data_IF_169213469128
#
_entry.id   IF_169213469128
#
_cell.length_a   1.000
_cell.length_b   1.000
_cell.length_c   1.000
_cell.angle_alpha   90.00
_cell.angle_beta   90.00
_cell.angle_gamma   90.00
#
_symmetry.space_group_name_H-M   'P 1'
#
loop_
_entity.id
_entity.type
_entity.pdbx_description
1 polymer ?
#
# COMPACT_ATOMS: atom_id res chain seq x y z
N UNK A 1 -61.90 -32.43 -38.98
CA UNK A 1 -60.15 -31.91 -39.88
C UNK A 1 -59.96 -30.90 -39.05
N UNK A 2 -59.25 -30.94 -37.60
CA UNK A 2 -58.50 -30.58 -37.25
C UNK A 2 -57.19 -29.69 -37.31
N UNK A 3 -57.09 -28.75 -36.23
CA UNK A 3 -56.40 -28.41 -35.24
C UNK A 3 -54.85 -27.69 -36.24
N UNK A 4 -54.95 -27.24 -34.83
CA UNK A 4 -53.62 -26.20 -34.46
C UNK A 4 -53.02 -24.46 -35.35
N UNK A 5 -53.39 -23.74 -34.66
CA UNK A 5 -52.84 -22.68 -34.52
C UNK A 5 -52.80 -21.68 -33.34
N UNK A 6 -52.45 -22.36 -32.18
CA UNK A 6 -52.63 -21.50 -31.01
C UNK A 6 -51.03 -21.47 -29.99
N UNK A 7 -50.03 -21.65 -30.49
CA UNK A 7 -48.98 -22.07 -29.60
C UNK A 7 -47.54 -21.65 -29.80
N UNK A 8 -47.28 -19.99 -30.06
CA UNK A 8 -46.19 -19.10 -30.44
C UNK A 8 -46.15 -17.85 -30.02
N UNK A 9 -46.80 -17.21 -29.11
CA UNK A 9 -46.72 -16.02 -28.55
C UNK A 9 -46.37 -16.13 -27.19
N UNK A 10 -45.95 -16.79 -26.17
CA UNK A 10 -44.90 -16.93 -25.12
C UNK A 10 -43.70 -16.66 -24.85
N UNK A 11 -42.86 -16.84 -26.13
CA UNK A 11 -41.67 -17.54 -25.82
C UNK A 11 -40.79 -15.98 -26.20
N UNK A 12 -40.88 -14.83 -26.05
CA UNK A 12 -39.98 -13.68 -26.12
C UNK A 12 -40.33 -12.36 -24.94
N UNK A 13 -40.95 -12.71 -23.40
CA UNK A 13 -40.41 -11.56 -22.38
C UNK A 13 -38.87 -11.69 -22.34
N UNK A 14 -38.34 -10.67 -23.04
CA UNK A 14 -36.98 -10.79 -22.38
C UNK A 14 -37.23 -10.55 -21.03
N UNK A 15 -36.54 -11.70 -19.62
CA UNK A 15 -36.20 -10.95 -18.67
C UNK A 15 -35.08 -10.12 -18.43
N UNK A 16 -35.58 -8.80 -18.65
CA UNK A 16 -34.94 -7.37 -18.03
C UNK A 16 -35.57 -7.99 -16.27
N UNK A 17 -34.68 -8.26 -15.84
CA UNK A 17 -33.82 -7.95 -14.85
C UNK A 17 -33.09 -6.82 -14.76
N UNK A 18 -34.16 -5.73 -14.51
CA UNK A 18 -34.09 -4.43 -14.19
C UNK A 18 -33.37 -4.48 -13.03
N UNK A 19 -31.92 -4.59 -13.36
CA UNK A 19 -30.72 -4.51 -12.01
C UNK A 19 -30.91 -3.19 -11.71
N UNK A 20 -32.15 -3.43 -10.62
CA UNK A 20 -32.53 -2.00 -9.89
C UNK A 20 -30.99 -1.13 -9.71
N UNK A 21 -30.94 -0.41 -9.89
CA UNK A 21 -29.98 0.79 -9.95
C UNK A 21 -30.41 1.02 -8.41
N UNK A 22 -29.57 0.13 -7.39
CA UNK A 22 -30.66 0.90 -6.38
C UNK A 22 -29.66 2.37 -5.80
N UNK A 23 -31.10 3.01 -5.70
CA UNK A 23 -30.10 4.84 -5.28
C UNK A 23 -30.07 4.63 -3.86
N UNK A 24 -28.94 5.41 -3.83
CA UNK A 24 -28.23 6.21 -2.66
C UNK A 24 -29.00 6.41 -1.29
N UNK A 25 -28.79 6.17 -0.34
CA UNK A 25 -29.98 6.46 0.33
C UNK A 25 -28.91 7.31 1.72
N UNK A 26 -29.77 8.24 2.50
CA UNK A 26 -29.23 9.13 3.07
C UNK A 26 -29.79 8.93 4.89
N UNK A 27 -30.39 7.53 4.62
CA UNK A 27 -31.13 7.15 6.13
C UNK A 27 -30.08 6.67 6.73
N UNK A 28 -30.24 6.96 8.19
CA UNK A 28 -29.19 6.43 9.30
C UNK A 28 -27.88 7.29 9.26
N UNK A 29 -28.20 8.45 8.12
CA UNK A 29 -27.12 9.41 8.12
C UNK A 29 -27.95 10.13 9.05
N UNK A 30 -26.64 10.94 9.85
CA UNK A 30 -27.01 11.91 11.28
C UNK A 30 -26.19 12.86 11.32
N UNK A 31 -26.49 14.11 11.08
CA UNK A 31 -25.50 15.40 10.98
C UNK A 31 -25.20 16.10 12.05
N UNK A 32 -24.36 15.91 13.27
CA UNK A 32 -23.74 16.77 13.91
C UNK A 32 -23.55 17.90 13.91
N UNK A 33 -22.78 18.17 12.93
CA UNK A 33 -22.20 19.71 12.59
C UNK A 33 -22.27 19.27 10.83
N UNK A 34 -22.93 20.08 10.20
CA UNK A 34 -23.01 20.43 9.05
C UNK A 34 -21.10 20.51 8.14
N UNK A 35 -21.00 19.86 7.42
CA UNK A 35 -19.69 19.96 6.81
C UNK A 35 -18.17 19.59 7.52
N UNK A 36 -18.49 18.76 8.89
CA UNK A 36 -17.56 18.81 9.87
C UNK A 36 -17.84 17.57 10.72
N UNK A 37 -19.13 17.11 11.34
CA UNK A 37 -18.95 15.86 11.61
C UNK A 37 -20.26 15.45 11.70
N UNK A 38 -20.43 13.92 11.27
CA UNK A 38 -22.07 13.24 10.86
C UNK A 38 -21.62 11.55 11.71
N UNK A 39 -22.36 10.97 11.91
CA UNK A 39 -22.90 9.83 12.66
C UNK A 39 -23.51 8.87 11.51
N UNK A 40 -22.74 7.50 11.25
CA UNK A 40 -23.83 6.65 10.40
C UNK A 40 -23.87 5.47 11.34
N UNK A 41 -25.35 5.28 11.13
CA UNK A 41 -25.69 3.39 11.56
C UNK A 41 -25.82 2.95 10.59
N UNK A 42 -25.04 1.86 10.56
CA UNK A 42 -24.71 0.80 9.74
C UNK A 42 -25.36 -0.66 10.24
N UNK A 43 -26.60 -1.20 9.69
CA UNK A 43 -27.34 -2.45 10.16
C UNK A 43 -26.46 -3.26 9.82
N UNK A 44 -26.16 -4.75 10.86
CA UNK A 44 -25.61 -5.38 10.97
C UNK A 44 -26.11 -6.78 11.15
N UNK A 45 -27.20 -7.27 10.31
CA UNK A 45 -27.68 -8.52 10.59
C UNK A 45 -26.83 -9.79 10.99
N UNK A 46 -26.19 -9.46 10.67
CA UNK A 46 -25.03 -11.14 11.05
C UNK A 46 -24.60 -10.76 12.34
N UNK A 47 -24.38 -9.19 13.15
CA UNK A 47 -23.75 -9.51 13.89
C UNK A 47 -24.79 -9.61 15.00
N UNK A 48 -24.86 -10.50 16.48
CA UNK A 48 -25.60 -10.83 17.58
C UNK A 48 -25.22 -9.46 18.41
N UNK A 49 -26.44 -8.94 18.92
CA UNK A 49 -26.34 -7.97 19.64
C UNK A 49 -25.56 -8.65 20.76
N UNK A 50 -24.68 -7.63 21.49
CA UNK A 50 -23.57 -7.75 22.42
C UNK A 50 -24.24 -7.72 23.74
N UNK A 51 -24.11 -8.25 24.89
CA UNK A 51 -24.43 -8.47 26.51
C UNK A 51 -23.20 -7.87 27.01
N UNK A 52 -23.22 -7.21 28.07
CA UNK A 52 -21.40 -6.61 28.42
C UNK A 52 -21.59 -7.78 29.61
N UNK A 53 -22.80 -8.37 30.38
CA UNK A 53 -23.15 -8.57 31.75
C UNK A 53 -21.89 -10.17 31.27
N UNK A 54 -22.93 -10.45 30.62
CA UNK A 54 -23.03 -11.60 30.55
C UNK A 54 -22.34 -12.68 29.12
N UNK A 55 -21.65 -11.77 28.69
CA UNK A 55 -20.61 -11.98 27.24
C UNK A 55 -20.95 -12.47 26.48
N UNK A 56 -22.20 -12.91 25.77
CA UNK A 56 -22.74 -13.24 24.90
C UNK A 56 -23.67 -12.78 23.97
N UNK A 57 -23.63 -13.20 22.70
CA UNK A 57 -24.79 -12.91 21.41
C UNK A 57 -26.22 -13.03 21.77
N UNK A 58 -26.62 -12.04 21.82
CA UNK A 58 -28.17 -11.74 21.30
C UNK A 58 -28.81 -11.72 20.33
N UNK A 59 -29.85 -12.99 19.33
CA UNK A 59 -30.16 -12.71 18.12
C UNK A 59 -31.16 -11.96 17.88
N UNK A 60 -30.53 -10.85 18.31
CA UNK A 60 -31.16 -8.92 18.28
C UNK A 60 -30.61 -8.14 17.04
N UNK A 61 -31.41 -7.82 15.76
CA UNK A 61 -31.07 -6.68 15.34
C UNK A 61 -30.42 -5.63 15.84
N UNK A 62 -29.09 -5.47 15.22
CA UNK A 62 -27.99 -4.80 15.60
C UNK A 62 -27.52 -3.83 14.55
N UNK A 63 -26.85 -2.52 14.98
CA UNK A 63 -26.08 -1.86 14.26
C UNK A 63 -24.80 -1.30 14.83
N UNK A 64 -23.76 -0.90 14.01
CA UNK A 64 -22.77 -0.45 14.33
C UNK A 64 -23.00 1.56 13.81
N UNK A 65 -22.24 2.22 14.95
CA UNK A 65 -22.42 3.28 14.94
C UNK A 65 -20.94 4.07 14.26
N UNK A 66 -20.80 4.63 13.20
CA UNK A 66 -19.67 5.42 12.43
C UNK A 66 -19.65 6.75 12.71
N UNK A 67 -18.45 7.30 13.86
CA UNK A 67 -18.31 8.93 13.54
C UNK A 67 -17.47 8.99 12.95
N UNK A 68 -18.16 10.20 12.23
CA UNK A 68 -16.90 10.96 11.00
C UNK A 68 -16.81 12.09 11.42
N UNK A 69 -15.56 12.72 11.68
CA UNK A 69 -15.25 14.12 12.11
C UNK A 69 -14.75 14.41 11.80
N UNK A 70 -14.36 15.69 10.62
CA UNK A 70 -12.97 16.68 10.53
C UNK A 70 -12.33 16.93 11.98
N UNK A 71 -11.07 16.72 12.07
CA UNK A 71 -10.16 17.71 12.47
C UNK A 71 -10.63 18.83 12.97
N UNK A 72 -10.05 19.70 14.26
CA UNK A 72 -10.12 21.23 14.42
C UNK A 72 -9.62 21.83 13.42
N UNK A 73 -8.25 21.76 12.81
CA UNK A 73 -7.54 22.20 11.60
C UNK A 73 -8.13 21.66 10.31
N UNK A 74 -9.08 21.26 10.46
CA UNK A 74 -9.62 20.95 8.78
C UNK A 74 -8.53 19.93 8.19
N UNK A 75 -7.58 19.21 8.75
CA UNK A 75 -6.65 18.57 7.87
C UNK A 75 -7.09 17.15 7.74
N UNK A 76 -7.49 16.63 8.94
CA UNK A 76 -7.90 15.26 8.88
C UNK A 76 -8.99 14.91 8.84
N UNK A 77 -10.07 14.02 7.89
CA UNK A 77 -11.19 12.93 8.44
C UNK A 77 -10.52 11.90 9.45
N UNK A 78 -11.11 12.06 10.41
CA UNK A 78 -11.49 11.14 11.55
C UNK A 78 -12.45 10.43 11.86
N UNK A 79 -12.08 8.47 11.33
CA UNK A 79 -13.03 7.91 12.18
C UNK A 79 -13.10 7.43 13.17
N UNK A 80 -14.07 7.75 14.15
CA UNK A 80 -13.75 7.25 15.65
C UNK A 80 -12.90 7.93 16.27
N UNK A 81 -12.33 9.06 15.75
CA UNK A 81 -11.25 9.72 16.21
C UNK A 81 -9.95 9.31 16.18
N UNK A 82 -10.13 8.20 15.37
CA UNK A 82 -8.80 8.17 14.38
C UNK A 82 -8.48 8.44 12.87
N UNK A 83 -7.33 8.76 12.55
CA UNK A 83 -7.03 9.35 11.59
C UNK A 83 -7.46 8.62 10.15
N UNK A 84 -8.65 8.61 9.31
CA UNK A 84 -8.51 7.90 8.21
C UNK A 84 -8.47 8.58 7.19
N UNK A 85 -8.15 9.68 6.75
CA UNK A 85 -7.73 10.39 5.75
C UNK A 85 -7.16 11.90 6.17
N UNK A 86 -6.10 12.27 5.31
CA UNK A 86 -4.91 11.21 5.46
C UNK A 86 -4.31 10.10 6.12
N UNK A 87 -3.86 9.09 5.82
CA UNK A 87 -3.27 8.34 6.45
C UNK A 87 -2.00 8.79 7.23
N UNK A 88 -2.08 9.10 8.49
CA UNK A 88 -0.65 8.88 8.84
C UNK A 88 1.09 7.85 8.91
N UNK A 89 0.40 6.54 8.89
CA UNK A 89 1.05 5.37 8.10
C UNK A 89 0.26 4.82 7.43
N UNK A 90 0.49 4.77 6.28
CA UNK A 90 -0.18 4.35 5.03
C UNK A 90 0.64 2.80 5.12
N UNK A 91 0.98 1.98 5.69
CA UNK A 91 1.90 0.86 5.83
C UNK A 91 0.88 0.03 7.19
N UNK A 92 0.66 0.89 7.63
CA UNK A 92 -0.18 0.01 9.76
C UNK A 92 -1.84 0.91 9.42
N UNK A 93 -2.33 0.60 8.46
CA UNK A 93 -3.91 1.16 8.40
C UNK A 93 -4.45 1.17 10.22
N UNK A 94 -5.62 2.17 10.20
CA UNK A 94 -5.87 2.10 12.11
C UNK A 94 -6.66 1.41 12.28
N UNK A 95 -6.60 1.01 13.36
CA UNK A 95 -7.25 -0.10 13.76
C UNK A 95 -9.20 0.73 14.25
N UNK A 96 -9.38 0.67 13.48
CA UNK A 96 -10.88 1.15 13.25
C UNK A 96 -11.58 0.13 14.54
N UNK A 97 -12.58 0.80 15.38
CA UNK A 97 -13.71 0.37 16.31
C UNK A 97 -14.80 0.91 16.62
N UNK A 98 -15.91 0.46 16.75
CA UNK A 98 -16.99 0.90 16.96
C UNK A 98 -18.06 0.64 17.70
N UNK A 99 -18.97 1.91 18.58
CA UNK A 99 -20.05 0.99 18.82
C UNK A 99 -20.99 0.51 18.45
N UNK A 100 -21.92 -0.41 19.00
CA UNK A 100 -22.71 -1.39 18.65
C UNK A 100 -23.63 -1.16 19.63
N UNK A 101 -25.32 -0.95 18.84
CA UNK A 101 -26.13 -0.52 19.36
C UNK A 101 -27.75 -1.21 18.53
N UNK A 102 -28.96 -1.37 19.53
CA UNK A 102 -29.74 -2.33 19.34
C UNK A 102 -30.77 -1.19 18.62
N UNK A 103 -30.59 0.00 18.91
CA UNK A 103 -31.29 1.33 18.48
C UNK A 103 -32.30 1.04 16.81
N UNK A 104 -32.95 1.22 16.82
CA UNK A 104 -34.18 1.31 15.23
C UNK A 104 -33.49 2.36 14.76
N UNK A 105 -33.77 2.17 13.20
CA UNK A 105 -33.61 3.78 12.54
C UNK A 105 -34.27 4.78 12.90
N UNK A 106 -35.44 4.58 13.71
CA UNK A 106 -36.77 5.57 13.53
C UNK A 106 -35.74 6.82 14.60
N UNK A 107 -35.69 5.52 15.79
CA UNK A 107 -34.87 5.80 16.91
C UNK A 107 -33.72 7.10 16.86
N UNK A 108 -32.64 6.69 16.51
CA UNK A 108 -31.22 7.06 15.52
C UNK A 108 -31.96 8.10 15.21
N UNK A 109 -32.73 8.65 14.18
CA UNK A 109 -32.96 9.39 13.45
C UNK A 109 -33.38 10.72 14.58
N UNK A 110 -34.93 10.46 15.14
CA UNK A 110 -35.05 11.08 15.92
C UNK A 110 -34.27 11.32 17.15
N UNK A 111 -33.46 10.81 17.76
CA UNK A 111 -32.45 10.77 19.47
C UNK A 111 -30.93 10.44 19.01
N UNK A 112 -30.61 11.25 19.69
CA UNK A 112 -28.96 11.03 20.06
C UNK A 112 -28.42 9.89 20.22
N UNK A 113 -27.87 8.72 19.88
CA UNK A 113 -27.17 7.69 20.76
C UNK A 113 -26.64 8.33 21.75
N UNK A 114 -26.69 7.61 22.92
CA UNK A 114 -26.04 7.53 24.08
C UNK A 114 -24.61 6.67 23.95
N UNK A 115 -23.28 6.89 23.60
CA UNK A 115 -22.42 5.98 22.78
C UNK A 115 -21.76 5.60 23.82
N UNK A 116 -21.54 6.72 25.42
CA UNK A 116 -20.20 6.00 26.09
C UNK A 116 -20.91 4.94 26.71
N UNK A 117 -21.75 4.19 26.80
CA UNK A 117 -21.96 2.95 27.62
C UNK A 117 -22.35 1.69 26.41
N UNK A 118 -22.11 2.04 25.12
CA UNK A 118 -22.37 0.81 24.60
C UNK A 118 -21.31 -0.09 24.09
N UNK A 119 -21.50 -1.77 23.69
CA UNK A 119 -20.56 -2.43 23.45
C UNK A 119 -19.84 -2.06 22.29
N UNK A 120 -17.97 -1.51 22.29
CA UNK A 120 -17.14 -1.38 20.92
C UNK A 120 -16.41 -2.86 20.60
N UNK A 121 -16.84 -2.53 19.09
CA UNK A 121 -16.53 -3.92 18.52
C UNK A 121 -15.33 -3.22 17.09
N UNK A 122 -13.72 -3.68 17.43
CA UNK A 122 -12.76 -3.33 16.61
C UNK A 122 -13.29 -3.97 15.23
N UNK A 123 -13.19 -3.28 14.17
CA UNK A 123 -13.88 -3.75 12.49
C UNK A 123 -12.80 -4.32 11.73
N UNK A 124 -13.21 -5.07 10.93
CA UNK A 124 -12.79 -5.48 9.45
C UNK A 124 -13.49 -5.02 8.36
N UNK A 125 -12.49 -3.88 7.58
CA UNK A 125 -13.00 -3.07 6.61
C UNK A 125 -12.37 -3.17 4.99
N UNK A 126 -13.23 -3.22 4.00
CA UNK A 126 -12.62 -3.14 2.50
C UNK A 126 -12.63 -1.21 2.71
N UNK A 127 -11.69 -0.69 2.28
CA UNK A 127 -11.02 0.82 2.16
C UNK A 127 -11.01 1.00 0.74
N UNK A 128 -11.42 1.37 0.17
CA UNK A 128 -11.91 2.08 -1.64
C UNK A 128 -11.40 3.14 -1.26
N UNK A 129 -10.24 3.59 -1.78
CA UNK A 129 -9.51 4.97 -2.21
C UNK A 129 -8.90 4.91 -3.44
N UNK A 130 -9.28 5.68 -4.10
CA UNK A 130 -8.63 6.16 -5.27
C UNK A 130 -7.12 6.16 -5.28
N UNK A 131 -6.59 5.84 -6.20
CA UNK A 131 -5.09 6.69 -6.24
C UNK A 131 -5.01 8.22 -6.15
N UNK A 132 -5.56 8.99 -6.87
CA UNK A 132 -6.01 10.17 -6.51
C UNK A 132 -6.18 10.95 -5.40
N UNK A 133 -6.32 10.08 -4.73
CA UNK A 133 -7.04 10.27 -2.68
C UNK A 133 -5.57 10.74 -2.22
N UNK A 134 -4.39 10.06 -2.69
CA UNK A 134 -3.40 10.43 -2.47
C UNK A 134 -2.93 11.87 -2.05
N UNK A 135 -2.89 12.19 -0.47
CA UNK A 135 -2.47 13.22 -0.10
C UNK A 135 -1.20 14.29 -0.42
N UNK A 136 -0.59 13.48 -0.69
CA UNK A 136 1.08 13.87 -1.26
C UNK A 136 0.68 14.12 -3.14
N UNK A 137 0.24 13.79 -3.72
CA UNK A 137 0.01 14.01 -5.18
C UNK A 137 -0.89 15.15 -5.31
N UNK A 138 -0.37 16.33 -6.11
CA UNK A 138 -0.78 17.63 -5.97
C UNK A 138 -2.29 17.34 -7.12
N UNK A 139 -3.37 17.76 -6.99
CA UNK A 139 -4.42 17.96 -7.90
C UNK A 139 -4.74 19.32 -8.01
N UNK A 140 -5.61 19.76 -9.17
CA UNK A 140 -6.15 21.16 -8.96
C UNK A 140 -7.38 20.77 -8.56
N UNK A 141 -8.25 19.65 -8.70
CA UNK A 141 -9.45 19.57 -7.98
C UNK A 141 -9.79 18.47 -7.65
N UNK A 142 -9.12 18.46 -6.32
CA UNK A 142 -8.94 17.28 -5.26
C UNK A 142 -9.98 17.42 -4.93
N UNK A 143 -11.09 15.61 -4.46
CA UNK A 143 -12.91 15.57 -4.27
C UNK A 143 -12.65 14.18 -3.97
N UNK A 144 -11.49 13.98 -2.96
CA UNK A 144 -11.81 12.70 -2.30
C UNK A 144 -13.05 11.87 -2.48
N UNK A 145 -13.05 10.90 -2.38
CA UNK A 145 -14.27 10.16 -2.25
C UNK A 145 -13.79 8.42 -1.64
N UNK A 146 -14.11 8.19 -0.32
CA UNK A 146 -13.80 7.17 0.46
C UNK A 146 -15.27 6.73 0.62
N UNK A 147 -15.11 5.23 0.36
CA UNK A 147 -15.86 3.89 0.47
C UNK A 147 -15.44 3.37 1.28
N UNK A 148 -16.18 2.87 2.77
CA UNK A 148 -15.92 1.92 3.80
C UNK A 148 -17.29 0.98 3.48
N UNK A 149 -16.85 -0.49 3.64
CA UNK A 149 -17.81 -1.60 3.46
C UNK A 149 -17.19 -2.50 4.84
N UNK A 150 -17.93 -2.60 5.59
CA UNK A 150 -17.52 -3.06 6.73
C UNK A 150 -17.39 -4.95 6.48
N UNK A 151 -16.36 -5.74 6.82
CA UNK A 151 -16.32 -7.06 6.24
C UNK A 151 -16.15 -8.22 7.36
N UNK A 152 -16.17 -7.30 9.16
CA UNK A 152 -15.57 -8.08 9.99
C UNK A 152 -16.10 -7.35 11.19
N UNK A 153 -16.79 -7.72 12.34
CA UNK A 153 -16.95 -7.19 13.35
C UNK A 153 -15.88 -8.39 14.68
N UNK A 154 -15.42 -7.41 15.91
CA UNK A 154 -15.24 -8.54 16.90
C UNK A 154 -14.77 -7.83 18.28
N UNK A 155 -15.18 -8.56 19.30
CA UNK A 155 -15.26 -8.17 20.56
C UNK A 155 -14.62 -9.45 21.75
N UNK A 156 -13.71 -9.29 22.27
CA UNK A 156 -13.33 -10.00 23.36
C UNK A 156 -12.86 -11.36 22.69
N UNK A 157 -12.17 -11.42 21.59
CA UNK A 157 -11.81 -13.53 21.02
C UNK A 157 -13.23 -13.56 20.21
N UNK A 158 -14.48 -12.69 20.25
CA UNK A 158 -15.45 -13.40 19.35
C UNK A 158 -15.89 -12.36 17.99
N UNK A 159 -15.15 -13.48 16.69
CA UNK A 159 -15.12 -12.71 15.82
C UNK A 159 -16.09 -13.05 14.96
N UNK A 160 -16.56 -11.95 14.35
CA UNK A 160 -17.93 -12.41 13.20
C UNK A 160 -17.76 -11.78 11.62
N UNK A 161 -17.84 -12.88 10.84
CA UNK A 161 -17.56 -11.77 9.41
C UNK A 161 -19.18 -11.45 9.15
N UNK A 162 -19.15 -10.24 8.34
CA UNK A 162 -20.30 -9.51 8.23
C UNK A 162 -20.57 -9.82 6.50
N UNK A 163 -21.13 -10.70 6.12
CA UNK A 163 -21.40 -11.07 4.95
C UNK A 163 -22.81 -10.76 3.97
N UNK A 164 -23.28 -10.48 5.03
CA UNK A 164 -25.27 -9.92 4.99
C UNK A 164 -25.14 -8.73 3.48
N UNK A 165 -26.09 -9.13 2.60
CA UNK A 165 -26.39 -8.07 1.23
C UNK A 165 -26.85 -7.01 1.77
N UNK A 166 -28.11 -7.06 2.75
CA UNK A 166 -28.81 -5.75 3.40
C UNK A 166 -27.94 -4.82 3.96
N UNK A 167 -26.33 -5.23 4.47
CA UNK A 167 -25.77 -4.43 4.91
C UNK A 167 -24.84 -3.21 3.88
N UNK A 168 -25.40 -2.39 4.14
CA UNK A 168 -25.08 -0.84 3.91
C UNK A 168 -23.50 -0.78 3.53
N UNK A 169 -23.04 -0.51 2.42
CA UNK A 169 -21.81 0.23 2.04
C UNK A 169 -21.79 1.86 2.24
N UNK A 170 -20.78 2.72 3.05
CA UNK A 170 -20.67 3.68 3.45
C UNK A 170 -20.13 4.36 2.47
N UNK A 171 -20.44 5.83 2.18
CA UNK A 171 -19.71 6.50 0.74
C UNK A 171 -19.36 7.85 1.26
N UNK A 172 -18.48 8.62 1.50
CA UNK A 172 -17.98 9.92 1.65
C UNK A 172 -17.44 10.43 0.50
N UNK A 173 -17.71 11.66 0.50
CA UNK A 173 -17.54 12.84 -0.46
C UNK A 173 -16.68 13.94 0.29
N UNK A 174 -15.50 14.36 0.04
CA UNK A 174 -14.76 15.11 1.08
C UNK A 174 -14.59 16.51 0.03
N UNK A 175 -14.58 17.35 0.49
CA UNK A 175 -13.70 18.92 -0.75
C UNK A 175 -13.23 19.23 0.06
N UNK A 176 -11.97 19.90 -0.84
CA UNK A 176 -11.12 20.27 -0.32
C UNK A 176 -11.21 21.89 -0.81
N UNK A 177 -11.63 22.82 0.59
CA UNK A 177 -11.30 24.16 0.20
C UNK A 177 -10.19 25.23 -0.16
N UNK A 178 -8.95 24.65 -0.22
CA UNK A 178 -7.78 25.17 -0.22
C UNK A 178 -7.09 24.88 -1.86
N UNK A 179 -7.70 23.79 -2.75
CA UNK A 179 -7.66 23.72 -3.78
C UNK A 179 -8.86 24.24 -5.14
N UNK A 180 -9.88 24.52 -4.26
CA UNK A 180 -11.06 25.45 -4.90
C UNK A 180 -10.28 26.79 -5.08
N UNK A 181 -10.01 27.84 -3.92
CA UNK A 181 -9.58 28.80 -3.93
C UNK A 181 -8.17 29.37 -4.49
N UNK A 182 -7.16 28.57 -4.57
CA UNK A 182 -5.49 28.81 -5.00
C UNK A 182 -4.98 27.71 -5.95
N UNK A 183 -4.43 27.84 -6.21
CA UNK A 183 -3.30 26.82 -6.99
C UNK A 183 -2.26 26.27 -5.77
N UNK A 184 -2.53 24.95 -5.17
CA UNK A 184 -1.88 24.91 -3.91
C UNK A 184 -0.81 24.92 -3.89
N UNK A 185 -0.19 25.18 -2.91
CA UNK A 185 1.40 25.67 -2.82
C UNK A 185 2.43 23.99 -2.42
N UNK A 186 3.45 23.92 -2.78
CA UNK A 186 4.22 22.49 -2.35
C UNK A 186 4.60 22.99 -1.23
N UNK A 187 4.32 21.77 -0.43
CA UNK A 187 3.37 20.75 0.24
C UNK A 187 1.87 21.07 -0.09
N UNK A 188 1.34 19.99 -0.45
CA UNK A 188 -0.23 20.40 -0.34
C UNK A 188 -0.88 20.83 0.79
N UNK A 189 -1.66 21.82 1.15
CA UNK A 189 -1.99 22.38 2.03
C UNK A 189 -3.65 22.36 1.81
N UNK A 190 -4.04 20.81 2.15
CA UNK A 190 -5.56 20.76 1.97
C UNK A 190 -6.42 20.52 3.18
N UNK A 191 -7.29 21.13 2.90
CA UNK A 191 -8.31 21.34 3.80
C UNK A 191 -9.57 20.74 4.00
N UNK A 192 -10.17 19.83 4.32
CA UNK A 192 -11.07 19.21 3.73
C UNK A 192 -12.74 19.59 4.67
N UNK A 193 -13.66 19.62 4.03
CA UNK A 193 -14.91 19.89 4.59
C UNK A 193 -16.15 18.08 3.90
N UNK A 194 -16.95 17.92 4.82
CA UNK A 194 -17.64 16.35 4.41
C UNK A 194 -18.76 16.72 3.75
N UNK A 195 -18.59 17.11 2.60
CA UNK A 195 -19.99 17.66 1.34
C UNK A 195 -20.95 16.93 1.42
N UNK A 196 -20.97 15.29 1.81
CA UNK A 196 -21.74 14.14 1.04
C UNK A 196 -21.71 12.90 1.70
N UNK A 197 -22.68 12.22 2.70
CA UNK A 197 -22.64 11.14 3.02
C UNK A 197 -23.52 9.96 2.60
N UNK A 198 -23.43 8.98 1.85
CA UNK A 198 -24.65 8.05 1.31
C UNK A 198 -24.75 6.71 1.41
N UNK A 199 -25.25 5.86 2.22
CA UNK A 199 -25.50 4.86 2.38
C UNK A 199 -25.64 4.06 0.85
N UNK A 200 -24.61 3.03 0.31
CA UNK A 200 -25.08 2.19 -0.73
C UNK A 200 -25.29 0.90 -0.77
N UNK A 201 -26.50 0.34 -1.83
CA UNK A 201 -26.43 -1.16 -1.31
C UNK A 201 -24.82 -2.39 -1.85
N UNK A 202 -24.61 -2.99 -0.94
CA UNK A 202 -23.58 -4.38 -1.48
C UNK A 202 -23.90 -4.89 -2.48
N UNK A 203 -22.42 -5.05 -3.23
CA UNK A 203 -22.76 -5.74 -4.49
C UNK A 203 -22.36 -7.33 -4.20
N UNK A 204 -22.52 -8.18 -4.93
CA UNK A 204 -22.49 -9.39 -5.02
C UNK A 204 -20.60 -9.17 -5.00
N UNK A 205 -20.04 -9.87 -4.27
CA UNK A 205 -18.14 -9.92 -4.25
C UNK A 205 -17.80 -8.34 -3.38
N UNK A 206 -18.74 -8.26 -2.93
CA UNK A 206 -18.09 -6.35 -1.86
C UNK A 206 -17.17 -7.65 -0.52
N UNK A 207 -18.33 -8.41 -0.42
CA UNK A 207 -18.41 -9.75 0.94
C UNK A 207 -16.55 -10.30 0.09
N UNK A 208 -15.60 -10.46 0.93
CA UNK A 208 -14.45 -11.37 0.64
C UNK A 208 -14.14 -11.58 2.11
N UNK A 209 -14.09 -12.62 2.05
CA UNK A 209 -13.44 -13.53 2.97
C UNK A 209 -11.30 -13.81 3.57
N UNK A 210 -11.36 -13.19 4.87
CA UNK A 210 -9.78 -12.81 4.59
C UNK A 210 -8.84 -14.70 4.38
N UNK A 211 -9.67 -15.82 3.95
CA UNK A 211 -8.93 -16.66 3.77
C UNK A 211 -9.05 -16.76 2.06
N UNK A 212 -9.72 -16.02 1.67
CA UNK A 212 -9.37 -15.98 -0.06
C UNK A 212 -8.03 -14.89 -0.17
N UNK A 213 -7.95 -13.88 0.39
CA UNK A 213 -6.52 -12.93 0.41
C UNK A 213 -5.49 -13.96 0.17
N UNK A 214 -4.66 -12.96 -1.01
CA UNK A 214 -3.13 -13.71 -0.87
C UNK A 214 -2.45 -13.66 0.28
N UNK A 215 -1.96 -14.86 0.66
CA UNK A 215 -1.11 -14.97 2.02
C UNK A 215 0.00 -14.17 1.44
N UNK A 216 0.97 -13.75 2.43
CA UNK A 216 2.00 -12.76 2.83
C UNK A 216 3.21 -14.13 2.43
N UNK A 217 4.34 -13.53 1.92
CA UNK A 217 5.13 -14.06 1.91
C UNK A 217 6.41 -13.51 1.94
N UNK A 218 7.77 -14.05 2.78
CA UNK A 218 8.99 -13.30 2.80
C UNK A 218 9.57 -12.48 2.10
N UNK A 219 8.91 -13.06 0.88
CA UNK A 219 9.47 -12.21 -0.25
C UNK A 219 8.90 -10.99 -0.73
N UNK A 220 7.88 -10.94 -0.56
CA UNK A 220 7.26 -9.53 -0.38
C UNK A 220 7.93 -8.83 0.78
N UNK A 221 7.78 -7.44 0.00
CA UNK A 221 7.95 -6.38 1.32
C UNK A 221 7.06 -6.02 1.82
N UNK A 222 6.19 -5.72 1.38
CA UNK A 222 5.05 -5.12 1.58
C UNK A 222 3.40 -5.92 1.95
N UNK A 223 3.72 -6.83 1.33
CA UNK A 223 2.47 -7.89 0.65
C UNK A 223 1.24 -6.77 0.24
N UNK A 224 1.20 -5.92 -0.23
CA UNK A 224 0.15 -4.73 -0.33
C UNK A 224 -0.82 -5.37 -1.54
N UNK A 225 -1.69 -4.60 -1.48
CA UNK A 225 -3.29 -4.76 -2.47
C UNK A 225 -2.89 -4.34 -3.92
N UNK A 226 -2.44 -3.20 -3.97
CA UNK A 226 -2.07 -2.30 -4.55
C UNK A 226 -0.39 -1.65 -5.46
N UNK A 227 -0.12 -1.42 -5.92
CA UNK A 227 0.98 -0.79 -6.69
C UNK A 227 1.13 0.59 -6.23
N UNK A 228 0.48 1.14 -6.38
CA UNK A 228 0.16 2.52 -6.08
C UNK A 228 -0.81 2.61 -4.42
N UNK A 229 -0.38 3.68 -3.94
CA UNK A 229 -1.00 4.41 -2.55
C UNK A 229 -2.53 4.53 -2.70
N UNK A 230 -3.54 3.95 -1.68
CA UNK A 230 -2.82 3.58 -0.42
C UNK A 230 -2.78 1.96 -0.77
N UNK A 231 -2.12 1.25 -0.29
CA UNK A 231 -1.37 0.00 -0.64
C UNK A 231 -2.29 -0.77 -0.39
N UNK A 232 -3.31 -1.00 0.85
CA UNK A 232 -3.93 -2.18 1.35
C UNK A 232 -5.43 -1.95 1.45
N UNK A 233 -6.34 -2.51 0.67
CA UNK A 233 -7.78 -2.02 0.39
C UNK A 233 -8.72 -3.28 1.32
N UNK A 234 -7.98 -4.49 1.95
CA UNK A 234 -8.44 -5.22 2.44
C UNK A 234 -7.92 -5.73 3.83
N UNK A 235 -8.70 -4.38 4.89
CA UNK A 235 -8.03 -4.58 6.33
C UNK A 235 -8.90 -5.87 7.02
N UNK A 236 -8.10 -6.64 7.59
CA UNK A 236 -8.25 -7.62 8.65
C UNK A 236 -7.76 -7.66 9.83
N UNK A 237 -7.98 -7.33 11.02
CA UNK A 237 -7.27 -7.07 12.21
C UNK A 237 -6.55 -8.60 12.26
N UNK A 238 -6.83 -9.42 12.15
CA UNK A 238 -6.21 -11.11 12.26
C UNK A 238 -4.78 -10.95 11.31
N UNK A 239 -4.46 -9.75 10.25
CA UNK A 239 -3.59 -9.88 9.46
C UNK A 239 -2.75 -8.69 9.67
N UNK A 240 -2.68 -7.51 10.66
CA UNK A 240 -2.54 -6.26 10.88
C UNK A 240 -2.25 -6.47 12.25
N UNK A 241 -0.76 -5.66 12.60
CA UNK A 241 -0.01 -5.39 14.05
C UNK A 241 0.61 -3.88 13.60
N UNK A 242 1.14 -3.10 15.33
CA UNK A 242 1.51 -2.33 14.84
C UNK A 242 2.49 -2.03 13.80
N UNK A 243 3.00 -3.15 13.40
CA UNK A 243 4.70 -3.23 12.23
C UNK A 243 3.98 -3.46 10.94
N UNK A 244 3.02 -3.64 11.22
CA UNK A 244 1.78 -4.02 9.78
C UNK A 244 1.48 -4.83 9.30
N UNK A 245 1.56 -5.17 7.61
CA UNK A 245 0.55 -6.29 7.65
C UNK A 245 1.95 -8.13 7.60
N UNK A 246 1.21 -8.79 8.77
CA UNK A 246 1.49 -9.97 8.85
C UNK A 246 2.49 -10.65 8.20
N UNK A 247 3.39 -11.78 8.27
CA UNK A 247 3.90 -12.42 7.11
C UNK A 247 4.60 -11.89 6.17
N UNK A 248 4.58 -10.53 5.72
CA UNK A 248 5.29 -8.87 5.09
C UNK A 248 7.08 -9.57 5.75
N UNK A 249 8.00 -8.94 4.82
CA UNK A 249 9.10 -8.60 5.13
C UNK A 249 9.78 -7.72 5.81
N UNK A 250 8.95 -6.70 5.44
CA UNK A 250 8.93 -5.17 6.30
C UNK A 250 8.24 -5.57 7.51
N UNK A 251 7.23 -6.56 7.79
CA UNK A 251 6.78 -6.89 9.05
C UNK A 251 7.52 -7.63 10.06
N UNK A 252 8.18 -8.44 10.18
CA UNK A 252 9.48 -9.24 9.95
C UNK A 252 10.67 -8.48 10.44
N UNK A 253 11.44 -7.51 9.76
CA UNK A 253 12.29 -6.48 9.72
C UNK A 253 11.90 -5.27 11.18
N UNK A 254 10.20 -5.14 10.81
CA UNK A 254 10.23 -4.07 11.99
C UNK A 254 9.75 -4.43 13.38
N UNK A 255 9.54 -6.04 13.76
CA UNK A 255 8.99 -6.26 14.56
C UNK A 255 10.10 -6.93 15.12
N UNK A 256 11.62 -7.65 14.73
CA UNK A 256 12.85 -7.90 15.05
C UNK A 256 13.31 -6.31 15.53
N UNK A 257 13.32 -5.48 15.10
CA UNK A 257 13.99 -4.20 15.54
C UNK A 257 13.38 -3.76 16.25
N UNK A 258 12.13 -3.38 16.60
CA UNK A 258 11.53 -3.01 18.10
C UNK A 258 11.83 -4.47 19.05
N UNK A 259 11.86 -5.29 19.09
CA UNK A 259 12.49 -6.59 20.01
C UNK A 259 13.46 -5.93 20.40
N UNK A 260 14.38 -5.82 19.10
CA UNK A 260 15.72 -5.56 19.57
C UNK A 260 16.16 -4.43 20.78
N UNK A 261 15.50 -3.24 20.20
CA UNK A 261 15.40 -2.09 21.22
C UNK A 261 14.72 -1.91 22.38
N UNK A 262 13.74 -2.38 22.39
CA UNK A 262 13.18 -2.91 23.71
C UNK A 262 14.43 -4.08 24.58
N UNK A 263 15.00 -5.07 24.09
CA UNK A 263 15.86 -5.83 24.77
C UNK A 263 17.18 -4.86 24.94
N UNK A 264 18.08 -4.78 23.90
CA UNK A 264 19.68 -3.68 24.34
C UNK A 264 18.99 -2.36 24.71
N UNK A 265 18.01 -1.61 24.57
CA UNK A 265 18.21 -0.26 24.75
C UNK A 265 18.50 1.03 23.23
N UNK A 266 18.18 1.86 23.10
CA UNK A 266 18.76 2.55 22.22
C UNK A 266 20.81 2.63 22.32
N UNK A 267 21.13 2.92 22.96
CA UNK A 267 22.40 2.74 23.40
C UNK A 267 23.81 2.03 23.04
N UNK A 268 23.10 0.44 23.31
CA UNK A 268 23.49 -0.52 22.77
C UNK A 268 23.55 -0.73 21.63
N UNK A 269 22.34 -0.82 20.85
CA UNK A 269 22.28 -0.67 19.16
C UNK A 269 22.99 0.76 18.43
N UNK A 270 23.25 1.35 18.98
CA UNK A 270 23.89 2.79 18.40
C UNK A 270 25.18 2.17 18.68
N UNK A 271 25.74 1.55 19.61
CA UNK A 271 27.21 1.10 19.85
C UNK A 271 27.57 -0.20 18.89
N UNK A 272 26.79 -0.92 18.68
CA UNK A 272 26.47 -2.30 17.73
C UNK A 272 26.58 -1.33 16.50
N UNK A 273 26.17 -0.77 15.58
CA UNK A 273 25.78 -0.46 14.44
C UNK A 273 27.41 0.47 14.42
N UNK A 274 27.75 1.20 15.29
CA UNK A 274 28.96 1.81 15.14
C UNK A 274 30.02 0.94 14.90
N UNK A 275 29.83 -0.12 15.74
CA UNK A 275 31.10 -1.14 15.55
C UNK A 275 31.23 -1.84 14.39
N UNK A 276 29.83 -2.08 13.78
CA UNK A 276 29.38 -2.96 12.40
C UNK A 276 30.14 -2.11 11.53
N UNK A 277 29.28 -0.80 11.38
CA UNK A 277 29.69 0.29 10.72
C UNK A 277 31.22 0.52 10.18
N UNK A 278 32.26 0.70 11.44
CA UNK A 278 33.68 0.86 11.51
C UNK A 278 34.24 -0.34 11.00
N UNK A 279 33.81 -1.87 11.31
CA UNK A 279 34.35 -3.00 10.54
C UNK A 279 34.38 -2.76 9.01
N UNK A 280 32.80 -2.77 8.77
CA UNK A 280 32.51 -2.17 7.19
C UNK A 280 33.46 -1.33 6.75
N UNK A 281 33.28 -0.55 7.06
CA UNK A 281 34.19 0.88 6.29
C UNK A 281 35.54 1.10 6.47
N UNK A 282 36.12 0.22 7.49
CA UNK A 282 37.72 0.64 7.94
C UNK A 282 38.76 -0.39 6.44
N UNK A 283 37.91 -0.75 5.53
CA UNK A 283 38.84 -1.16 4.50
C UNK A 283 39.00 -0.03 3.12
N UNK A 284 38.06 0.89 3.56
CA UNK A 284 38.06 1.85 2.53
C UNK A 284 39.09 3.34 2.46
N UNK A 285 39.72 3.30 3.76
CA UNK A 285 40.81 4.38 3.98
C UNK A 285 42.09 3.63 3.34
N UNK A 286 42.22 2.18 3.59
CA UNK A 286 43.14 1.50 3.27
C UNK A 286 43.57 1.34 1.52
N UNK A 287 41.84 0.55 0.94
CA UNK A 287 42.08 0.85 -0.60
C UNK A 287 42.34 2.16 -1.29
N UNK A 288 41.65 3.50 -0.71
CA UNK A 288 42.03 4.47 -1.30
C UNK A 288 43.45 4.82 -0.91
N UNK A 289 44.12 4.47 -0.23
CA UNK A 289 46.15 4.95 0.35
C UNK A 289 46.73 3.87 -0.97
N UNK A 290 46.34 2.74 -0.93
CA UNK A 290 46.66 2.06 -1.51
C UNK A 290 46.56 2.07 -3.05
N UNK A 291 45.25 2.73 -3.82
CA UNK A 291 44.50 3.28 -5.12
C UNK A 291 45.90 4.25 -5.06
N UNK A 292 45.91 5.52 -4.31
CA UNK A 292 46.67 6.55 -4.14
C UNK A 292 48.00 6.59 -4.65
N UNK A 293 48.79 5.09 -3.75
CA UNK A 293 50.40 4.97 -4.00
C UNK A 293 50.14 4.18 -5.36
N UNK A 294 49.74 3.86 -6.37
CA UNK A 294 49.29 2.93 -7.36
C UNK A 294 49.68 4.08 -8.22
N UNK A 295 48.69 5.13 -8.41
CA UNK A 295 48.62 5.96 -9.27
C UNK A 295 49.73 6.97 -9.06
N UNK A 296 50.20 7.19 -8.02
CA UNK A 296 51.80 7.93 -7.86
C UNK A 296 52.96 7.05 -8.78
N UNK A 297 52.73 6.21 -8.21
CA UNK A 297 53.84 4.87 -8.62
C UNK A 297 53.67 5.49 -10.54
N UNK A 298 52.75 5.27 -11.02
CA UNK A 298 52.59 5.31 -12.91
C UNK A 298 52.85 6.63 -13.08
N UNK A 299 52.48 7.77 -12.27
CA UNK A 299 52.85 8.98 -13.03
C UNK A 299 54.44 9.38 -12.86
N UNK A 300 54.99 8.88 -11.42
CA UNK A 300 56.51 8.68 -11.91
C UNK A 300 57.22 8.05 -12.94
N UNK A 301 56.85 6.81 -12.71
CA UNK A 301 56.84 6.14 -13.87
C UNK A 301 56.85 6.68 -15.69
N UNK A 302 55.33 7.29 -15.76
CA UNK A 302 55.73 8.29 -17.03
C UNK A 302 56.55 9.00 -16.97
N UNK A 303 56.42 9.62 -15.81
CA UNK A 303 57.13 11.08 -15.81
C UNK A 303 58.84 10.88 -16.07
N UNK A 304 59.52 9.76 -15.94
CA UNK A 304 60.59 9.12 -16.06
C UNK A 304 60.53 8.80 -17.50
N UNK A 305 59.69 7.87 -17.53
CA UNK A 305 59.69 7.24 -19.17
C UNK A 305 59.81 8.69 -20.24
N UNK A 306 58.93 9.78 -19.88
CA UNK A 306 58.95 11.20 -20.86
C UNK A 306 60.17 12.17 -20.78
N UNK A 307 60.87 11.50 -19.67
CA UNK A 307 62.32 12.37 -19.58
C UNK A 307 63.58 11.68 -19.74
N UNK A 308 63.26 10.11 -20.07
CA UNK A 308 64.11 9.43 -20.91
C UNK A 308 64.25 10.00 -22.48
N UNK A 309 63.13 9.88 -23.18
CA UNK A 309 62.72 10.27 -24.15
C UNK A 309 63.30 11.66 -24.89
N UNK A 310 63.05 12.62 -23.63
CA UNK A 310 63.47 13.99 -24.21
C UNK A 310 65.46 14.10 -24.31
N UNK A 311 65.80 13.11 -23.10
CA UNK A 311 67.17 13.01 -23.06
C UNK A 311 68.13 12.23 -24.52
N UNK A 312 67.02 11.29 -25.03
CA UNK A 312 67.81 10.41 -25.66
C UNK A 312 67.66 11.75 -26.73
N UNK A 313 66.46 12.52 -27.26
CA UNK A 313 66.45 13.62 -28.16
C UNK A 313 67.44 14.84 -27.86
N UNK A 314 67.82 15.34 -26.68
CA UNK A 314 69.06 15.77 -26.38
C UNK A 314 70.25 15.40 -27.10
N UNK A 315 70.35 14.19 -26.84
CA UNK A 315 72.00 13.21 -27.50
C UNK A 315 71.82 13.93 -29.15
N UNK A 316 70.97 13.38 -29.25
CA UNK A 316 70.54 13.68 -30.95
C UNK A 316 70.75 14.97 -31.51
N UNK A 317 70.65 16.07 -30.78
CA UNK A 317 70.54 17.36 -30.99
C UNK A 317 71.83 18.04 -30.68
N UNK A 318 72.75 17.67 -30.01
CA UNK A 318 74.48 18.11 -30.12
C UNK A 318 75.02 17.33 -31.52
N UNK A 319 74.37 16.67 -32.26
CA UNK A 319 74.16 16.06 -33.13
C UNK A 319 73.96 16.65 -34.47
N UNK A 320 73.11 17.62 -34.28
CA UNK A 320 72.29 18.24 -36.10
C UNK A 320 72.29 19.75 -35.63
N UNK A 321 73.35 20.22 -34.88
CA UNK A 321 73.85 21.50 -34.47
C UNK A 321 74.70 22.10 -36.09
N UNK A 322 74.99 20.96 -37.16
CA UNK A 322 75.52 21.13 -38.26
C UNK A 322 74.60 20.69 -39.48
N UNK A 323 73.32 20.92 -39.57
CA UNK A 323 72.54 20.40 -40.78
C UNK A 323 71.37 21.82 -40.85
N UNK A 324 72.15 23.25 -41.71
CA UNK A 324 71.76 23.85 -42.00
C UNK A 324 70.03 24.08 -42.37
N UNK A 325 69.82 25.53 -42.55
CA UNK A 325 68.99 25.84 -43.43
C UNK A 325 68.30 25.79 -44.16
N UNK A 326 67.12 25.08 -44.07
CA UNK A 326 66.12 25.50 -45.13
C UNK A 326 64.57 25.44 -44.63
N UNK A 327 63.89 26.84 -44.27
CA UNK A 327 62.56 27.12 -45.22
C UNK A 327 62.22 26.27 -45.88
N UNK A 328 60.59 26.23 -46.36
CA UNK A 328 59.45 27.24 -45.61
C UNK A 328 58.60 26.28 -46.13
N UNK A 329 57.25 25.97 -45.55
CA UNK A 329 55.84 26.34 -46.02
C UNK A 329 55.58 24.89 -46.06
N UNK A 330 54.18 24.59 -45.19
CA UNK A 330 52.88 24.46 -45.62
C UNK A 330 51.80 24.43 -44.27
N UNK A 331 51.16 25.24 -44.29
CA UNK A 331 49.45 25.02 -43.71
C UNK A 331 49.07 24.11 -44.39
N UNK A 332 48.55 23.22 -43.44
CA UNK A 332 47.58 21.88 -43.47
C UNK A 332 46.70 21.59 -42.27
N UNK A 333 45.42 22.52 -42.30
CA UNK A 333 44.80 22.49 -41.74
C UNK A 333 43.70 21.31 -41.55
N UNK A 334 43.53 20.46 -40.71
CA UNK A 334 42.50 19.08 -41.00
C UNK A 334 41.97 18.55 -39.59
N UNK A 335 40.66 19.41 -39.05
CA UNK A 335 39.94 18.87 -37.91
C UNK A 335 40.05 17.03 -38.02
N UNK A 336 40.07 16.40 -37.34
CA UNK A 336 40.08 15.50 -36.84
C UNK A 336 39.39 15.54 -35.93
N UNK A 337 37.76 15.03 -36.24
CA UNK A 337 36.90 14.93 -35.34
C UNK A 337 36.74 13.92 -34.37
N UNK A 338 36.82 13.74 -33.43
CA UNK A 338 36.64 12.77 -32.31
C UNK A 338 35.14 12.09 -32.78
N UNK A 339 34.81 10.98 -32.82
CA UNK A 339 33.84 10.24 -33.45
C UNK A 339 33.36 9.39 -32.26
N UNK A 340 32.67 10.05 -31.18
CA UNK A 340 32.01 9.41 -30.34
C UNK A 340 31.70 7.70 -30.63
N UNK A 341 31.97 7.03 -30.80
CA UNK A 341 30.59 5.65 -30.93
C UNK A 341 30.55 5.17 -30.17
N UNK A 342 29.32 5.95 -29.77
CA UNK A 342 28.49 5.09 -28.23
C UNK A 342 28.00 3.88 -28.89
N UNK A 343 28.27 3.08 -28.09
CA UNK A 343 27.97 1.73 -27.96
C UNK A 343 26.34 1.49 -27.59
N UNK A 344 25.55 1.85 -28.49
CA UNK A 344 24.64 1.55 -27.97
C UNK A 344 24.11 -0.17 -28.45
N UNK A 345 23.89 -0.84 -27.04
CA UNK A 345 23.65 -1.98 -26.74
C UNK A 345 22.08 -2.37 -27.28
N UNK A 346 22.10 -2.30 -28.34
CA UNK A 346 20.56 -2.91 -28.83
C UNK A 346 20.33 -4.33 -28.49
N UNK A 347 19.32 -4.54 -27.67
CA UNK A 347 18.37 -5.68 -27.09
C UNK A 347 17.01 -6.00 -27.66
N UNK A 348 17.63 -6.95 -29.16
CA UNK A 348 16.51 -7.38 -29.94
C UNK A 348 16.45 -8.84 -30.29
N UNK A 349 16.08 -9.98 -29.41
CA UNK A 349 15.41 -11.14 -30.19
C UNK A 349 15.88 -12.37 -30.52
N UNK A 350 15.94 -13.21 -29.96
CA UNK A 350 15.06 -14.21 -30.03
C UNK A 350 14.87 -14.95 -29.20
N UNK A 351 13.40 -15.90 -29.29
CA UNK A 351 12.77 -17.12 -28.92
C UNK A 351 13.42 -18.37 -29.35
N UNK A 352 13.48 -19.35 -28.12
CA UNK A 352 13.10 -20.80 -28.50
C UNK A 352 14.10 -21.41 -26.92
N UNK A 353 13.62 -21.82 -26.52
CA UNK A 353 14.36 -22.56 -24.98
C UNK A 353 12.90 -23.16 -24.14
N UNK A 354 12.35 -24.28 -24.51
CA UNK A 354 11.15 -24.37 -24.02
C UNK A 354 11.69 -25.92 -22.93
N UNK A 355 12.14 -25.21 -21.80
CA UNK A 355 12.56 -26.20 -20.69
C UNK A 355 11.32 -26.91 -20.24
N UNK A 356 11.16 -28.02 -20.34
CA UNK A 356 10.40 -29.04 -19.42
C UNK A 356 11.06 -29.06 -18.50
N UNK A 357 10.06 -28.42 -17.07
CA UNK A 357 10.53 -29.09 -15.73
C UNK A 357 9.60 -30.47 -15.78
N UNK A 358 10.45 -31.01 -15.27
CA UNK A 358 9.98 -32.68 -14.61
C UNK A 358 8.69 -32.42 -13.60
N UNK A 359 7.61 -33.26 -13.55
CA UNK A 359 6.50 -33.03 -12.61
C UNK A 359 7.85 -33.31 -11.26
N UNK A 360 6.80 -32.86 -10.16
CA UNK A 360 7.34 -33.86 -9.12
C UNK A 360 7.11 -35.06 -8.75
N UNK A 361 7.25 -36.16 -7.97
CA UNK A 361 6.60 -37.45 -8.12
C UNK A 361 5.01 -37.79 -7.19
N UNK A 362 4.25 -38.02 -7.94
CA UNK A 362 2.94 -38.77 -6.94
C UNK A 362 3.09 -38.80 -5.52
N UNK A 363 2.78 -38.18 -4.48
CA UNK A 363 2.71 -39.14 -3.28
C UNK A 363 2.24 -40.49 -3.82
N UNK A 364 2.93 -41.49 -2.87
CA UNK A 364 2.19 -43.33 -3.21
C UNK A 364 1.19 -42.74 -1.66
N UNK A 365 -0.11 -42.80 -2.10
CA UNK A 365 -1.18 -43.29 -0.85
C UNK A 365 -0.33 -44.64 -0.71
N UNK A 366 0.11 -44.22 0.92
CA UNK A 366 0.20 -45.09 1.93
C UNK A 366 -1.21 -45.70 2.83
N UNK A 367 -2.04 -46.21 1.99
CA UNK A 367 -3.41 -47.05 2.70
C UNK A 367 -2.38 -47.63 4.33
N UNK A 368 -2.87 -46.85 5.44
CA UNK A 368 -2.68 -47.70 6.70
C UNK A 368 -2.91 -47.10 8.02
N UNK A 369 -4.45 -46.58 8.17
CA UNK A 369 -4.60 -46.09 9.65
C UNK A 369 -5.69 -46.45 9.31
N UNK A 370 -6.55 -47.03 9.11
CA UNK A 370 -8.41 -47.51 9.75
C UNK A 370 -7.99 -48.53 11.02
N UNK A 371 -7.58 -48.15 12.17
CA UNK A 371 -8.69 -49.44 13.40
C UNK A 371 -7.60 -48.22 14.89
N UNK A 372 -8.71 -48.13 15.35
CA UNK A 372 -9.01 -47.88 17.10
C UNK A 372 -9.15 -46.48 17.07
N UNK A 373 -10.48 -46.13 17.07
CA UNK A 373 -10.73 -45.62 18.57
C UNK A 373 -12.53 -45.89 18.36
N UNK A 374 -12.89 -47.24 18.85
CA UNK A 374 -13.93 -48.05 19.19
C UNK A 374 -13.42 -47.95 20.60
N UNK A 375 -14.39 -47.22 21.89
CA UNK A 375 -14.18 -47.36 23.32
C UNK A 375 -13.44 -46.08 23.73
N UNK A 376 -13.83 -45.76 24.48
CA UNK A 376 -14.50 -45.18 26.02
C UNK A 376 -15.39 -43.77 25.87
#
# INVERSE_FOLDING_TARGET
MAVITQLLLFALLPVVATAAQNNPTTQGVKWLEKGRSVLVRVSTPDLPLWNKEEQIGEDIPSALILNFTVSADNKTLLLQDQPFMPLLLPHTPPRLSAPQTSQSLSEFEHGAPKLEDLPVFDLDYDRIAHPRDDPSIHYYNYYPKLTINLLGAGIAGHNALLKDMEQKVVKITLRDWNTVSRASTDPPNHSFEITEVRLWERRAGDSVNPDDLKACTLKSWRCSDFGDHPWYRYIFRQNFDEYGKIGSFRHMLLQRWGTLYARLGFFRITLLILVVASMVLSPIPYALYKGGKWIKAQHRARAEAVAAVWKDDDEDVEGLLFADESLENVYGYEETECQEVFSEKQVGGNAEGSVEKPLPPVPAQTADALEASEKV
#
